data_IF_603193287792
#
_entry.id   IF_603193287792
#
_cell.length_a   1.000
_cell.length_b   1.000
_cell.length_c   1.000
_cell.angle_alpha   90.00
_cell.angle_beta   90.00
_cell.angle_gamma   90.00
#
_symmetry.space_group_name_H-M   'P 1'
#
loop_
_entity.id
_entity.type
_entity.pdbx_description
1 polymer ?
#
# COMPACT_ATOMS: atom_id res chain seq x y z
N UNK A 1 5.02 -15.92 -19.11
CA UNK A 1 4.73 -15.93 -17.37
C UNK A 1 4.55 -14.66 -17.00
N UNK A 2 3.48 -14.17 -16.38
CA UNK A 2 3.49 -13.02 -15.48
C UNK A 2 4.64 -13.21 -14.53
N UNK A 3 5.84 -11.79 -14.63
CA UNK A 3 6.52 -12.26 -13.78
C UNK A 3 6.17 -11.39 -12.26
N UNK A 4 6.30 -12.26 -11.57
CA UNK A 4 6.07 -12.27 -9.83
C UNK A 4 5.71 -10.63 -9.97
N UNK A 5 4.84 -9.85 -8.92
CA UNK A 5 4.90 -8.99 -8.36
C UNK A 5 5.92 -8.67 -7.20
N UNK A 6 6.74 -7.83 -6.97
CA UNK A 6 7.64 -8.11 -5.85
C UNK A 6 7.05 -6.95 -4.39
N UNK A 7 6.05 -6.53 -4.84
CA UNK A 7 5.39 -6.39 -3.64
C UNK A 7 4.05 -7.22 -3.15
N UNK A 8 3.91 -8.34 -3.90
CA UNK A 8 2.82 -9.07 -3.68
C UNK A 8 2.50 -9.31 -2.11
N UNK A 9 3.84 -10.16 -1.66
CA UNK A 9 4.12 -10.32 -0.57
C UNK A 9 3.41 -9.61 0.58
N UNK A 10 3.95 -8.56 0.74
CA UNK A 10 3.36 -7.16 1.79
C UNK A 10 1.81 -7.31 1.13
N UNK A 11 1.09 -6.83 0.17
CA UNK A 11 -0.05 -7.03 -0.18
C UNK A 11 -0.60 -7.72 0.48
N UNK A 12 -0.12 -9.27 0.23
CA UNK A 12 -0.91 -10.38 1.46
C UNK A 12 -1.11 -10.28 2.69
N UNK A 13 -0.11 -9.71 3.81
CA UNK A 13 0.04 -9.74 4.53
C UNK A 13 -1.18 -8.53 5.52
N UNK A 14 -1.04 -7.43 4.34
CA UNK A 14 -2.29 -6.52 4.86
C UNK A 14 -3.80 -6.93 4.37
N UNK A 15 -3.99 -8.24 3.76
CA UNK A 15 -5.19 -8.91 3.59
C UNK A 15 -5.47 -9.68 4.87
N UNK A 16 -4.10 -10.29 5.08
CA UNK A 16 -4.46 -11.42 6.52
C UNK A 16 -4.57 -10.80 7.66
N UNK A 17 -3.83 -9.34 7.87
CA UNK A 17 -3.77 -8.90 8.95
C UNK A 17 -5.29 -7.56 9.28
N UNK A 18 -6.23 -7.76 8.07
CA UNK A 18 -7.66 -6.95 8.19
C UNK A 18 -8.35 -8.17 8.48
N UNK A 19 -7.80 -9.43 7.65
CA UNK A 19 -8.96 -10.22 8.07
C UNK A 19 -9.05 -11.17 9.73
N UNK A 20 -7.50 -10.71 10.34
CA UNK A 20 -7.51 -11.01 11.89
C UNK A 20 -7.84 -9.34 12.70
N UNK A 21 -8.29 -8.48 12.07
CA UNK A 21 -8.04 -7.43 12.95
C UNK A 21 -9.95 -6.71 12.59
N UNK A 22 -10.64 -7.48 12.06
CA UNK A 22 -12.11 -7.64 11.82
C UNK A 22 -12.06 -6.38 10.32
N UNK A 23 -11.39 -6.31 9.90
CA UNK A 23 -11.27 -5.36 8.53
C UNK A 23 -10.52 -3.66 9.72
N UNK A 24 -10.35 -3.28 10.46
CA UNK A 24 -9.55 -2.40 11.06
C UNK A 24 -8.85 -1.87 10.46
N UNK A 25 -8.47 -1.17 9.26
CA UNK A 25 -7.18 -0.85 8.82
C UNK A 25 -6.62 0.27 9.74
N UNK A 26 -6.76 0.90 10.78
CA UNK A 26 -5.54 1.49 11.66
C UNK A 26 -4.65 0.34 12.96
N UNK A 27 -5.54 -0.96 12.87
CA UNK A 27 -4.43 -1.58 13.62
C UNK A 27 -3.52 -2.37 12.68
N UNK A 28 -3.23 -2.33 11.16
CA UNK A 28 -2.74 -2.64 10.42
C UNK A 28 -1.61 -2.00 9.58
N UNK A 29 -1.48 -0.26 10.14
CA UNK A 29 -0.69 0.66 9.50
C UNK A 29 1.11 0.01 9.68
N UNK A 30 1.49 -0.96 10.52
CA UNK A 30 2.76 -1.37 10.08
C UNK A 30 2.87 -1.68 9.19
N UNK A 31 2.00 -2.71 8.83
CA UNK A 31 1.86 -4.14 6.99
C UNK A 31 2.14 -2.72 6.46
N UNK A 32 0.71 -2.08 6.39
CA UNK A 32 0.78 -0.85 5.50
C UNK A 32 1.85 -0.46 5.02
N UNK A 33 2.49 0.27 6.23
CA UNK A 33 3.64 1.14 5.91
C UNK A 33 5.05 0.49 5.28
N UNK A 34 5.05 -0.86 5.69
CA UNK A 34 6.19 -2.04 4.80
C UNK A 34 5.56 -2.24 3.11
N UNK A 35 4.57 -2.30 2.57
CA UNK A 35 4.18 -1.94 1.49
C UNK A 35 4.77 -1.06 0.82
N UNK A 36 4.29 0.17 1.55
CA UNK A 36 5.01 1.53 0.91
C UNK A 36 6.09 1.68 0.54
N UNK A 37 7.47 0.86 1.75
CA UNK A 37 8.47 0.84 1.57
C UNK A 37 8.84 -0.31 0.66
N UNK A 38 7.77 -0.94 0.57
CA UNK A 38 8.14 -2.07 -0.74
C UNK A 38 8.26 -1.29 -2.02
N UNK A 39 6.77 -0.56 -2.20
CA UNK A 39 6.90 0.35 -3.61
C UNK A 39 7.92 1.48 -3.93
N UNK A 40 8.17 2.09 -2.77
CA UNK A 40 9.41 3.35 -2.42
C UNK A 40 10.49 2.62 -3.45
N UNK A 41 10.90 1.65 -3.13
CA UNK A 41 12.11 0.74 -4.15
C UNK A 41 12.15 0.50 -5.32
N UNK A 42 10.88 0.81 -6.02
CA UNK A 42 10.32 0.19 -7.87
C UNK A 42 10.12 1.81 -8.06
N UNK A 43 10.15 1.66 -9.48
CA UNK A 43 9.83 2.25 -10.08
C UNK A 43 8.27 2.62 -10.42
N UNK A 44 7.70 4.07 -10.54
CA UNK A 44 6.40 3.52 -10.32
C UNK A 44 5.88 2.79 -11.58
N UNK A 45 4.23 1.53 -11.37
CA UNK A 45 3.79 0.84 -12.04
C UNK A 45 4.93 -0.47 -12.60
N UNK A 46 6.24 -0.48 -11.53
CA UNK A 46 6.95 -1.69 -11.80
C UNK A 46 5.85 -2.81 -10.38
N UNK A 47 4.89 -2.69 -9.72
CA UNK A 47 4.38 -3.38 -9.37
C UNK A 47 2.56 -3.22 -9.21
N UNK A 48 2.17 -3.75 -9.83
CA UNK A 48 0.40 -3.65 -9.63
C UNK A 48 -0.07 -3.24 -8.10
N UNK A 49 0.40 -3.69 -7.43
CA UNK A 49 -0.48 -3.56 -5.95
C UNK A 49 0.27 -2.08 -5.57
N UNK A 50 1.57 -1.78 -6.21
CA UNK A 50 2.00 0.16 -5.95
C UNK A 50 0.81 0.72 -6.12
N UNK A 51 0.71 0.23 -7.72
CA UNK A 51 -0.20 1.45 -8.62
C UNK A 51 -1.43 2.00 -7.76
N UNK A 52 -2.19 1.30 -6.86
CA UNK A 52 -3.37 1.43 -6.11
C UNK A 52 -2.58 2.83 -5.03
N UNK A 53 -1.34 1.96 -4.46
CA UNK A 53 -1.19 2.99 -2.97
C UNK A 53 -0.42 3.99 -3.44
N UNK A 54 0.20 4.38 -4.61
CA UNK A 54 0.77 5.59 -4.67
C UNK A 54 -0.53 6.65 -5.37
N UNK A 55 -1.51 6.58 -5.73
CA UNK A 55 -2.53 6.92 -5.98
C UNK A 55 -3.68 7.52 -4.44
N UNK A 56 -3.05 6.67 -3.64
CA UNK A 56 -4.09 6.70 -1.74
C UNK A 56 -3.17 8.08 -1.61
N UNK A 57 -2.05 7.79 -1.99
CA UNK A 57 -1.09 8.82 -1.09
C UNK A 57 -1.17 9.80 -1.71
N UNK A 58 -1.23 10.28 -3.06
CA UNK A 58 -1.66 11.78 -3.48
C UNK A 58 -2.44 12.47 -3.25
N UNK A 59 -3.56 11.61 -3.36
CA UNK A 59 -4.76 12.11 -2.78
C UNK A 59 -4.95 12.47 -1.32
N UNK A 60 -4.36 11.79 -0.45
CA UNK A 60 -4.11 12.00 1.25
C UNK A 60 -3.34 13.60 1.41
N UNK A 61 -2.02 13.28 0.12
CA UNK A 61 -1.59 14.96 0.06
C UNK A 61 -2.31 16.05 -0.16
N UNK A 62 -2.88 15.93 -1.41
CA UNK A 62 -3.80 16.98 -2.00
C UNK A 62 -4.57 17.39 -0.94
N UNK A 63 -5.44 16.66 -0.28
CA UNK A 63 -6.93 16.69 0.97
C UNK A 63 -5.91 17.40 2.26
N UNK A 64 -4.90 17.33 2.51
CA UNK A 64 -4.00 17.84 3.53
C UNK A 64 -3.73 19.05 3.06
N UNK A 65 -3.31 19.30 1.47
CA UNK A 65 -2.77 20.81 1.53
C UNK A 65 -4.02 21.75 1.01
N UNK A 66 -5.43 21.22 0.46
CA UNK A 66 -6.49 21.98 0.52
C UNK A 66 -7.93 22.04 2.34
N UNK A 67 -6.63 21.44 3.32
CA UNK A 67 -7.58 21.79 3.79
C UNK A 67 -6.70 23.11 5.15
N UNK A 68 -5.64 23.84 4.73
CA UNK A 68 -4.71 24.61 4.87
C UNK A 68 -5.07 26.05 4.86
#
# INVERSE_FOLDING_TARGET
MPRKDPCQKQACEIQKCLQANNYVESKCQAVIQELRKCCAQYPKGRSVVCTGFEKEEEENLTRKSTAK
#
